data_IF_716082460325
#
_entry.id   IF_716082460325
#
_cell.length_a   1.000
_cell.length_b   1.000
_cell.length_c   1.000
_cell.angle_alpha   90.00
_cell.angle_beta   90.00
_cell.angle_gamma   90.00
#
_symmetry.space_group_name_H-M   'P 1'
#
loop_
_entity.id
_entity.type
_entity.pdbx_description
1 polymer ?
#
# COMPACT_ATOMS: atom_id res chain seq x y z
N UNK A 1 46.49 -20.32 28.68
CA UNK A 1 45.54 -21.08 27.63
C UNK A 1 44.71 -20.13 27.35
N UNK A 2 44.65 -19.28 26.32
CA UNK A 2 43.49 -19.04 25.86
C UNK A 2 43.04 -19.73 24.10
N UNK A 3 41.41 -19.96 24.58
CA UNK A 3 41.16 -20.62 23.87
C UNK A 3 40.72 -19.70 22.67
N UNK A 4 41.07 -20.13 21.11
CA UNK A 4 40.96 -18.93 20.22
C UNK A 4 39.37 -19.29 19.70
N UNK A 5 38.31 -18.02 20.31
CA UNK A 5 37.15 -18.73 19.20
C UNK A 5 37.29 -18.19 17.62
N UNK A 6 37.58 -19.15 17.13
CA UNK A 6 37.11 -19.48 15.86
C UNK A 6 35.75 -18.62 14.89
N UNK A 7 36.03 -17.87 14.49
CA UNK A 7 34.57 -17.25 13.61
C UNK A 7 34.56 -17.83 12.59
N UNK A 8 33.48 -18.07 12.27
CA UNK A 8 33.32 -18.70 11.16
C UNK A 8 32.91 -17.93 9.51
N UNK A 9 33.86 -18.66 8.41
CA UNK A 9 33.76 -17.32 7.48
C UNK A 9 32.44 -17.03 6.86
N UNK A 10 32.49 -15.68 6.48
CA UNK A 10 31.25 -15.48 5.37
C UNK A 10 30.73 -16.38 4.77
N UNK A 11 29.47 -16.73 4.41
CA UNK A 11 28.57 -17.74 3.37
C UNK A 11 28.83 -16.97 2.17
N UNK A 12 29.36 -17.84 1.28
CA UNK A 12 29.90 -17.07 -0.11
C UNK A 12 28.71 -16.90 -1.04
N UNK A 13 28.25 -15.72 -1.28
CA UNK A 13 27.69 -14.84 -2.04
C UNK A 13 27.59 -15.39 -3.81
N UNK A 14 27.33 -16.14 -3.90
CA UNK A 14 27.67 -16.34 -5.68
C UNK A 14 27.10 -15.27 -6.03
N UNK A 15 28.09 -14.34 -7.36
CA UNK A 15 27.55 -13.42 -8.10
C UNK A 15 26.46 -13.86 -8.21
N UNK A 16 25.53 -12.86 -8.03
CA UNK A 16 23.74 -12.56 -8.76
C UNK A 16 24.32 -12.57 -10.61
N UNK A 17 23.42 -13.63 -10.93
CA UNK A 17 23.43 -13.33 -12.75
C UNK A 17 22.49 -12.26 -13.11
N UNK A 18 23.26 -11.33 -14.35
CA UNK A 18 22.43 -10.62 -14.58
C UNK A 18 21.18 -10.59 -15.45
N UNK A 19 20.44 -11.36 -15.34
CA UNK A 19 19.10 -12.02 -15.57
C UNK A 19 18.07 -11.79 -14.10
N UNK A 20 18.96 -12.04 -13.00
CA UNK A 20 18.21 -12.34 -11.04
C UNK A 20 17.98 -10.49 -11.05
N UNK A 21 18.66 -9.81 -11.59
CA UNK A 21 19.09 -8.30 -11.56
C UNK A 21 18.01 -7.56 -12.35
N UNK A 22 17.58 -7.92 -13.31
CA UNK A 22 16.49 -7.88 -14.14
C UNK A 22 15.13 -7.87 -14.04
N UNK A 23 15.15 -9.14 -13.43
CA UNK A 23 13.87 -9.84 -12.41
C UNK A 23 13.50 -9.36 -11.62
N UNK A 24 14.43 -9.09 -10.49
CA UNK A 24 14.69 -8.55 -9.30
C UNK A 24 13.95 -6.56 -9.71
N UNK A 25 14.22 -5.92 -10.66
CA UNK A 25 13.72 -4.70 -10.82
C UNK A 25 12.49 -4.81 -11.68
N UNK A 26 12.27 -5.96 -12.00
CA UNK A 26 10.54 -5.99 -12.59
C UNK A 26 9.99 -6.70 -11.42
N UNK A 27 10.27 -6.79 -10.16
CA UNK A 27 9.57 -6.99 -9.15
C UNK A 27 8.95 -5.44 -8.52
N UNK A 28 7.85 -4.91 -8.63
CA UNK A 28 7.65 -4.29 -8.41
C UNK A 28 7.88 -3.63 -6.66
N UNK A 29 8.17 -3.34 -6.22
CA UNK A 29 8.78 -2.89 -4.70
C UNK A 29 8.09 -2.12 -3.50
N UNK A 30 6.87 -1.59 -4.39
CA UNK A 30 5.61 -0.66 -3.98
C UNK A 30 4.68 -1.75 -3.00
N UNK A 31 4.30 -1.16 -2.33
CA UNK A 31 2.68 -1.36 -1.55
C UNK A 31 2.05 -1.41 -2.25
N UNK A 32 1.01 -2.60 -2.62
CA UNK A 32 0.31 -3.09 -3.45
C UNK A 32 -0.67 -3.86 -2.32
N UNK A 33 -2.62 -3.89 -2.43
CA UNK A 33 -3.26 -4.58 -1.84
C UNK A 33 -3.28 -5.73 -2.28
N UNK A 34 -3.35 -6.96 -1.40
CA UNK A 34 -3.41 -8.02 -1.45
C UNK A 34 -4.48 -8.81 -2.68
N UNK A 35 -4.81 -9.58 -3.18
CA UNK A 35 -6.14 -9.53 -3.98
C UNK A 35 -7.22 -10.13 -2.83
N UNK A 36 -8.66 -9.97 -3.42
CA UNK A 36 -9.50 -9.84 -2.77
C UNK A 36 -9.79 -11.25 -1.71
N UNK A 37 -9.76 -10.90 -0.39
CA UNK A 37 -10.28 -12.32 0.42
C UNK A 37 -11.35 -12.46 -0.15
N UNK A 38 -11.95 -14.28 0.59
CA UNK A 38 -13.43 -14.32 0.10
C UNK A 38 -14.57 -13.63 0.98
N UNK A 39 -14.15 -13.23 1.86
CA UNK A 39 -15.16 -12.11 3.11
C UNK A 39 -14.31 -10.98 2.91
N UNK A 40 -14.21 -10.39 1.64
CA UNK A 40 -14.28 -8.72 1.61
C UNK A 40 -15.44 -7.91 1.56
N UNK A 41 -15.56 -7.28 2.61
CA UNK A 41 -16.20 -6.20 2.99
C UNK A 41 -15.70 -4.91 1.51
N UNK A 42 -17.24 -4.85 1.25
CA UNK A 42 -17.49 -3.68 0.17
C UNK A 42 -17.58 -2.48 1.12
N UNK A 43 -16.66 -1.05 0.48
CA UNK A 43 -16.67 -0.22 1.33
C UNK A 43 -17.89 0.71 0.30
N UNK A 44 -18.63 1.72 1.12
CA UNK A 44 -19.71 2.69 0.27
C UNK A 44 -18.38 3.90 -0.02
N UNK A 45 -17.92 3.50 -1.62
CA UNK A 45 -17.14 4.86 -1.86
C UNK A 45 -18.62 5.97 -2.61
N UNK A 46 -18.15 6.93 -2.16
CA UNK A 46 -18.64 8.18 -2.43
C UNK A 46 -17.65 9.29 -3.48
N UNK A 47 -18.23 9.61 -4.51
CA UNK A 47 -17.76 10.67 -5.49
C UNK A 47 -16.64 11.70 -4.85
N UNK A 48 -15.45 11.54 -4.88
CA UNK A 48 -14.26 13.10 -4.36
C UNK A 48 -14.97 13.65 -4.53
N UNK A 49 -15.17 14.79 -3.84
CA UNK A 49 -15.71 16.38 -3.58
C UNK A 49 -14.53 17.38 -3.19
N UNK A 50 -14.34 18.51 -3.21
CA UNK A 50 -13.60 19.60 -2.83
C UNK A 50 -14.23 19.94 -1.40
N UNK A 51 -13.69 19.49 -0.37
CA UNK A 51 -14.70 19.50 1.07
C UNK A 51 -13.69 20.12 2.00
N UNK A 52 -12.49 20.11 1.62
CA UNK A 52 -11.47 20.99 2.47
C UNK A 52 -10.46 21.66 1.77
N UNK A 53 -9.99 22.61 2.29
CA UNK A 53 -8.96 23.47 1.60
C UNK A 53 -7.81 22.84 1.08
N UNK A 54 -7.05 21.91 2.17
CA UNK A 54 -6.45 21.51 2.06
C UNK A 54 -6.03 19.71 2.56
N UNK A 55 -6.14 18.86 1.61
CA UNK A 55 -6.11 17.46 2.19
C UNK A 55 -4.17 16.67 2.17
N UNK A 56 -4.06 16.34 3.26
CA UNK A 56 -2.67 15.36 3.33
C UNK A 56 -2.48 14.05 2.79
N UNK A 57 -1.99 13.53 2.34
CA UNK A 57 -1.75 12.07 1.62
C UNK A 57 -0.83 11.60 3.13
N UNK A 58 -0.96 10.40 3.24
CA UNK A 58 -0.63 10.06 5.10
C UNK A 58 0.26 8.88 3.96
N UNK A 59 -0.28 8.57 3.43
CA UNK A 59 0.39 6.75 3.10
C UNK A 59 -0.38 6.76 1.73
N UNK A 60 0.05 6.01 0.45
CA UNK A 60 -0.44 5.50 -0.78
C UNK A 60 0.28 3.93 -1.21
N UNK A 61 -0.75 3.38 -2.08
CA UNK A 61 -0.46 2.12 -2.66
C UNK A 61 0.59 2.38 -4.25
N UNK A 62 1.30 1.42 -4.61
CA UNK A 62 2.05 1.55 -5.70
C UNK A 62 1.21 2.14 -7.08
N UNK A 63 1.29 2.96 -7.99
CA UNK A 63 0.50 3.56 -8.75
C UNK A 63 0.67 2.51 -10.25
N UNK A 64 1.21 1.30 -10.13
CA UNK A 64 1.76 0.11 -11.34
C UNK A 64 0.34 -0.60 -11.34
N UNK A 65 -0.72 -0.66 -10.45
CA UNK A 65 -1.66 -1.19 -11.06
C UNK A 65 -3.24 0.01 -10.98
N UNK A 66 -3.91 -0.17 -11.74
CA UNK A 66 -5.39 0.29 -12.26
C UNK A 66 -6.07 1.50 -10.86
N UNK A 67 -6.22 0.26 -9.93
CA UNK A 67 -6.65 1.02 -8.53
C UNK A 67 -5.32 1.28 -8.05
N UNK A 68 -5.55 2.66 -7.21
CA UNK A 68 -4.81 2.96 -6.59
C UNK A 68 -5.59 3.65 -5.37
N UNK A 69 -4.61 3.33 -4.08
CA UNK A 69 -5.85 4.15 -3.02
C UNK A 69 -4.43 5.31 -1.66
N UNK A 70 -5.11 6.23 -1.53
CA UNK A 70 -4.76 7.29 -0.96
C UNK A 70 -4.91 7.36 0.84
N UNK A 71 -4.00 7.34 1.59
CA UNK A 71 -4.95 7.25 3.29
C UNK A 71 -4.48 8.57 3.21
N UNK A 72 -5.66 9.45 2.82
CA UNK A 72 -5.77 11.00 3.34
C UNK A 72 -6.23 11.19 4.41
N UNK A 73 -5.24 12.78 4.81
CA UNK A 73 -6.12 13.36 6.42
C UNK A 73 -6.64 14.95 5.95
N UNK A 74 -7.52 15.09 6.98
CA UNK A 74 -7.98 16.67 6.35
C UNK A 74 -9.10 16.88 7.66
N UNK A 75 -9.07 18.38 7.88
CA UNK A 75 -9.99 18.85 9.58
C UNK A 75 -9.74 17.46 10.95
N UNK A 76 -8.55 17.29 11.08
CA UNK A 76 -8.37 16.17 11.98
C UNK A 76 -9.57 14.93 11.74
N UNK A 77 -9.85 14.62 10.70
CA UNK A 77 -11.20 13.58 10.01
C UNK A 77 -9.69 12.60 9.16
N UNK A 78 -9.68 11.20 8.71
CA UNK A 78 -8.92 10.96 8.19
C UNK A 78 -9.95 10.18 6.90
N UNK A 79 -9.57 9.37 5.59
CA UNK A 79 -10.38 8.71 5.00
C UNK A 79 -9.33 8.01 3.91
N UNK A 80 -9.95 7.22 3.35
CA UNK A 80 -9.30 6.14 1.81
C UNK A 80 -9.84 6.76 0.52
N UNK A 81 -8.98 7.78 -0.30
CA UNK A 81 -9.28 7.79 -1.53
C UNK A 81 -8.94 6.61 -2.92
N UNK A 82 -9.74 6.11 -3.74
CA UNK A 82 -9.52 5.31 -4.64
C UNK A 82 -9.15 6.02 -5.85
N UNK A 83 -8.68 5.66 -6.93
CA UNK A 83 -8.61 6.24 -8.30
C UNK A 83 -8.29 5.13 -8.65
N UNK A 84 -9.78 4.99 -9.55
CA UNK A 84 -9.62 3.77 -10.67
C UNK A 84 -9.98 4.50 -11.55
N UNK A 85 -8.30 3.69 -12.60
CA UNK A 85 -8.04 3.74 -14.40
C UNK A 85 -8.12 3.15 -14.88
N UNK A 86 -9.31 1.97 -14.59
CA UNK A 86 -10.02 0.75 -15.94
C UNK A 86 -10.38 1.62 -16.70
N UNK A 87 -11.58 2.01 -16.74
CA UNK A 87 -12.18 2.90 -18.08
C UNK A 87 -12.41 4.40 -18.32
N UNK A 88 -11.52 4.86 -17.79
CA UNK A 88 -11.58 6.69 -17.11
C UNK A 88 -10.30 6.76 -16.12
N UNK A 89 -10.72 8.27 -15.43
CA UNK A 89 -10.28 8.43 -14.51
C UNK A 89 -11.59 8.86 -13.33
N UNK A 90 -12.20 8.15 -12.38
CA UNK A 90 -12.81 7.64 -11.23
C UNK A 90 -12.10 8.35 -9.69
N UNK A 91 -12.26 9.31 -9.41
CA UNK A 91 -11.98 9.84 -7.77
C UNK A 91 -12.99 9.14 -6.69
N UNK A 92 -12.72 8.17 -6.08
CA UNK A 92 -14.20 8.07 -5.04
C UNK A 92 -13.23 8.23 -3.27
N UNK A 93 -13.94 8.19 -2.30
CA UNK A 93 -13.61 8.22 -1.68
C UNK A 93 -14.37 8.04 -0.03
N UNK A 94 -13.55 7.01 0.95
CA UNK A 94 -14.83 5.90 2.07
C UNK A 94 -15.30 7.47 2.79
N UNK A 95 -16.15 6.94 4.02
CA UNK A 95 -16.44 7.90 4.69
C UNK A 95 -15.22 8.57 5.43
N UNK A 96 -15.34 9.86 5.92
CA UNK A 96 -14.16 10.61 6.56
C UNK A 96 -14.44 9.92 8.12
N UNK A 97 -13.81 9.80 8.35
CA UNK A 97 -13.76 9.02 10.12
C UNK A 97 -12.88 9.33 11.33
N UNK A 98 -12.64 9.10 12.14
CA UNK A 98 -11.44 9.33 12.96
C UNK A 98 -10.14 8.34 12.34
N UNK A 99 -8.95 9.26 12.86
CA UNK A 99 -7.98 8.29 12.58
C UNK A 99 -7.81 6.51 12.78
N UNK A 100 -8.00 6.09 13.99
CA UNK A 100 -8.39 4.85 14.45
C UNK A 100 -9.10 4.35 13.21
N UNK A 101 -9.91 3.99 13.11
CA UNK A 101 -11.04 3.79 11.65
C UNK A 101 -10.37 3.76 10.61
N UNK A 102 -9.83 5.13 10.23
CA UNK A 102 -9.16 4.91 8.77
C UNK A 102 -7.97 4.14 8.96
N UNK A 103 -7.15 4.08 9.64
CA UNK A 103 -5.91 3.21 10.08
C UNK A 103 -6.31 2.12 9.58
N UNK A 104 -7.51 1.71 10.62
CA UNK A 104 -8.44 0.05 10.29
C UNK A 104 -8.69 -0.27 8.91
N UNK A 105 -9.47 0.59 8.27
CA UNK A 105 -9.84 1.00 6.68
C UNK A 105 -8.77 0.48 5.76
N UNK A 106 -7.56 1.52 6.56
CA UNK A 106 -6.49 0.93 5.30
C UNK A 106 -6.11 -0.18 5.51
N UNK A 107 -5.40 -0.69 7.01
CA UNK A 107 -4.84 -2.16 6.83
C UNK A 107 -5.99 -3.07 6.53
N UNK A 108 -7.34 -3.02 6.48
CA UNK A 108 -8.01 -3.91 5.62
C UNK A 108 -8.00 -4.05 4.44
N UNK A 109 -8.24 -2.66 3.90
CA UNK A 109 -7.51 -2.92 2.21
C UNK A 109 -6.35 -3.28 1.60
N UNK A 110 -4.93 -3.17 2.32
CA UNK A 110 -3.97 -3.56 2.12
C UNK A 110 -4.01 -5.38 2.33
N UNK A 111 -4.63 -5.95 3.02
CA UNK A 111 -5.12 -7.13 3.06
C UNK A 111 -5.66 -7.79 2.63
N UNK A 112 -6.55 -7.37 1.68
CA UNK A 112 -7.74 -7.73 0.57
C UNK A 112 -9.21 -8.28 1.39
N UNK A 113 -8.93 -7.55 2.42
CA UNK A 113 -10.34 -7.48 3.45
C UNK A 113 -11.35 -6.75 3.06
N UNK A 114 -11.30 -5.67 2.63
CA UNK A 114 -11.60 -4.81 1.99
C UNK A 114 -11.71 -3.70 0.76
N UNK A 115 -12.67 -3.29 -0.03
CA UNK A 115 -12.95 -3.06 -1.69
C UNK A 115 -13.69 -2.42 -1.50
#
# INVERSE_FOLDING_TARGET
MPVAKTTPPPANRRPRKPSDVLELIAACVGIHPAAEQRECEEIEWLESRPRAASVRVRRHTCDCQPVVYELCQAGGLMFVRRYDRSDGVLIEESEWVRPPAAEHLWTRILLGQAR
#
